data_IF_533985588833
#
_entry.id   IF_533985588833
#
_cell.length_a   1.000
_cell.length_b   1.000
_cell.length_c   1.000
_cell.angle_alpha   90.00
_cell.angle_beta   90.00
_cell.angle_gamma   90.00
#
_symmetry.space_group_name_H-M   'P 1'
#
loop_
_entity.id
_entity.type
_entity.pdbx_description
1 polymer ?
#
# COMPACT_ATOMS: atom_id res chain seq x y z
N UNK A 1 14.34 7.78 -49.43
CA UNK A 1 14.58 6.57 -48.87
C UNK A 1 14.80 6.40 -47.71
N UNK A 2 16.09 6.29 -47.46
CA UNK A 2 16.77 6.14 -45.63
C UNK A 2 15.81 7.21 -44.58
N UNK A 3 15.46 8.35 -45.37
CA UNK A 3 14.99 9.72 -44.31
C UNK A 3 13.07 9.38 -44.26
N UNK A 4 12.49 8.75 -45.41
CA UNK A 4 11.31 8.56 -45.17
C UNK A 4 10.94 7.31 -44.64
N UNK A 5 12.04 6.11 -44.50
CA UNK A 5 11.63 4.87 -43.60
C UNK A 5 12.15 5.45 -42.44
N UNK A 6 12.85 6.19 -41.89
CA UNK A 6 13.35 6.93 -40.77
C UNK A 6 12.06 7.62 -39.65
N UNK A 7 11.66 8.54 -40.71
CA UNK A 7 10.43 9.65 -40.27
C UNK A 7 9.24 8.04 -39.72
N UNK A 8 8.97 7.35 -40.86
CA UNK A 8 7.25 6.63 -40.65
C UNK A 8 7.88 5.55 -39.67
N UNK A 9 9.08 5.18 -38.98
CA UNK A 9 9.42 4.48 -37.66
C UNK A 9 9.66 5.49 -36.91
N UNK A 10 9.80 6.57 -37.17
CA UNK A 10 9.57 7.50 -35.85
C UNK A 10 7.86 7.44 -35.39
N UNK A 11 6.91 8.33 -36.28
CA UNK A 11 5.62 8.33 -36.13
C UNK A 11 4.79 7.05 -35.82
N UNK A 12 5.29 5.41 -35.96
CA UNK A 12 4.97 4.08 -35.58
C UNK A 12 5.23 4.15 -34.38
N UNK A 13 6.36 4.52 -33.75
CA UNK A 13 6.84 3.91 -32.08
C UNK A 13 6.17 5.03 -31.68
N UNK A 14 5.79 6.56 -31.83
CA UNK A 14 4.89 8.13 -31.17
C UNK A 14 3.77 7.23 -30.85
N UNK A 15 2.97 6.73 -32.43
CA UNK A 15 1.91 6.39 -32.52
C UNK A 15 1.65 5.10 -31.40
N UNK A 16 2.45 3.91 -31.24
CA UNK A 16 2.61 2.88 -30.62
C UNK A 16 2.55 3.37 -28.76
N UNK A 17 2.94 4.17 -28.76
CA UNK A 17 3.54 4.99 -27.12
C UNK A 17 2.44 6.00 -26.62
N UNK A 18 1.67 6.58 -27.53
CA UNK A 18 0.34 6.92 -27.18
C UNK A 18 -0.59 6.39 -26.83
N UNK A 19 -1.19 4.89 -27.59
CA UNK A 19 -1.68 3.87 -27.84
C UNK A 19 -1.71 3.25 -26.24
N UNK A 20 -0.50 2.75 -26.29
CA UNK A 20 -0.23 2.09 -24.79
C UNK A 20 -0.15 3.71 -23.58
N UNK A 21 -0.19 4.22 -23.81
CA UNK A 21 -0.50 5.16 -22.59
C UNK A 21 -1.71 5.40 -22.44
N UNK A 22 -2.87 5.50 -23.37
CA UNK A 22 -4.01 6.00 -23.18
C UNK A 22 -4.30 4.46 -22.72
N UNK A 23 -4.33 3.03 -23.14
CA UNK A 23 -4.51 1.91 -22.71
C UNK A 23 -4.44 1.80 -20.95
N UNK A 24 -3.06 2.11 -20.51
CA UNK A 24 -2.44 2.54 -19.17
C UNK A 24 -3.40 3.87 -18.21
N UNK A 25 -3.61 4.49 -18.61
CA UNK A 25 -4.58 5.56 -18.44
C UNK A 25 -5.63 4.80 -18.32
N UNK A 26 -6.37 4.55 -19.01
CA UNK A 26 -7.44 4.17 -18.78
C UNK A 26 -8.13 2.75 -17.62
N UNK A 27 -6.72 2.14 -17.65
CA UNK A 27 -6.76 0.79 -16.88
C UNK A 27 -6.58 1.51 -15.16
N UNK A 28 -5.84 2.53 -15.56
CA UNK A 28 -6.05 3.52 -14.34
C UNK A 28 -7.01 3.72 -13.52
N UNK A 29 -7.91 4.53 -14.37
CA UNK A 29 -9.16 5.73 -14.19
C UNK A 29 -10.13 4.39 -13.97
N UNK A 30 -9.97 3.02 -14.32
CA UNK A 30 -10.85 1.99 -13.99
C UNK A 30 -10.65 1.00 -12.58
N UNK A 31 -9.40 1.32 -12.49
CA UNK A 31 -9.18 0.37 -11.49
C UNK A 31 -9.33 0.79 -9.78
N UNK A 32 -9.31 0.33 -8.79
CA UNK A 32 -10.11 0.29 -7.48
C UNK A 32 -8.77 1.82 -6.74
N UNK A 33 -7.35 1.92 -7.04
CA UNK A 33 -6.88 3.29 -6.36
C UNK A 33 -7.28 4.18 -7.70
N UNK A 34 -7.36 3.99 -8.74
CA UNK A 34 -7.84 5.19 -9.62
C UNK A 34 -9.47 5.93 -9.40
N UNK A 35 -9.92 5.19 -8.83
CA UNK A 35 -11.63 5.69 -8.58
C UNK A 35 -11.10 6.25 -7.15
N UNK A 36 -10.65 6.05 -6.07
CA UNK A 36 -9.71 7.08 -5.22
C UNK A 36 -9.04 8.02 -5.11
N UNK A 37 -7.93 7.97 -6.12
CA UNK A 37 -7.40 9.18 -6.24
C UNK A 37 -7.45 10.32 -6.75
N UNK A 38 -7.50 11.49 -6.72
CA UNK A 38 -7.31 12.88 -7.04
C UNK A 38 -6.46 13.28 -8.28
N UNK A 39 -5.25 11.96 -8.35
CA UNK A 39 -3.92 12.58 -8.84
C UNK A 39 -4.07 11.65 -10.56
N UNK A 40 -3.96 12.34 -11.43
CA UNK A 40 -3.25 11.85 -12.59
C UNK A 40 -2.24 10.73 -13.16
N UNK A 41 -2.57 9.98 -14.05
CA UNK A 41 -1.99 8.41 -14.10
C UNK A 41 -0.53 9.35 -14.29
N UNK A 42 -0.37 10.08 -14.80
CA UNK A 42 1.26 10.65 -14.99
C UNK A 42 1.73 11.17 -13.53
N UNK A 43 0.97 11.92 -12.78
CA UNK A 43 1.58 12.36 -11.42
C UNK A 43 1.87 11.02 -10.79
N UNK A 44 0.66 9.95 -10.73
CA UNK A 44 1.30 8.84 -9.99
C UNK A 44 2.39 8.25 -10.54
N UNK A 45 2.88 7.87 -12.11
CA UNK A 45 3.99 7.23 -12.61
C UNK A 45 5.09 8.39 -12.09
N UNK A 46 5.17 9.48 -11.78
CA UNK A 46 6.40 10.44 -11.36
C UNK A 46 6.33 10.49 -9.94
N UNK A 47 5.91 9.80 -9.16
CA UNK A 47 6.19 9.45 -7.65
C UNK A 47 6.11 8.04 -7.39
N UNK A 48 7.29 7.38 -6.91
CA UNK A 48 8.10 6.64 -6.46
C UNK A 48 6.77 5.99 -5.46
N UNK A 49 6.33 6.40 -4.37
CA UNK A 49 5.43 5.94 -3.28
C UNK A 49 4.16 5.46 -4.09
N UNK A 50 3.54 6.53 -4.76
CA UNK A 50 2.32 6.09 -5.68
C UNK A 50 1.88 5.04 -6.80
N UNK A 51 3.45 4.87 -7.33
CA UNK A 51 3.66 4.26 -7.97
C UNK A 51 4.05 2.64 -7.78
N UNK A 52 3.99 2.67 -6.36
CA UNK A 52 3.90 1.16 -5.98
C UNK A 52 3.09 0.79 -4.88
N UNK A 53 2.59 1.97 -4.29
CA UNK A 53 0.61 1.42 -3.94
C UNK A 53 -0.21 1.03 -5.07
N UNK A 54 0.02 1.59 -6.41
CA UNK A 54 -1.11 1.55 -7.71
C UNK A 54 -0.43 0.36 -8.20
N UNK A 55 0.59 -0.57 -8.46
CA UNK A 55 1.29 -1.56 -8.69
C UNK A 55 0.73 -2.82 -7.53
N UNK A 56 0.80 -2.24 -6.47
CA UNK A 56 0.01 -3.14 -5.22
C UNK A 56 -0.95 -3.45 -5.51
N UNK A 57 -2.03 -2.04 -5.54
CA UNK A 57 -3.40 -2.43 -5.97
C UNK A 57 -3.67 -3.09 -7.19
N UNK A 58 -3.25 -3.00 -8.49
CA UNK A 58 -3.35 -3.80 -9.44
C UNK A 58 -2.99 -5.57 -9.15
N UNK A 59 -2.29 -5.97 -8.42
CA UNK A 59 -1.92 -7.21 -7.71
C UNK A 59 -3.83 -7.77 -6.69
N UNK A 60 -3.72 -7.01 -5.98
CA UNK A 60 -4.76 -7.08 -5.15
C UNK A 60 -5.92 -7.35 -6.27
N UNK A 61 -6.69 -5.61 -6.57
CA UNK A 61 -7.85 -6.75 -7.91
C UNK A 61 -7.59 -7.32 -8.76
N UNK A 62 -6.41 -8.05 -9.30
CA UNK A 62 -6.80 -9.22 -9.57
C UNK A 62 -6.62 -10.48 -9.01
N UNK A 63 -7.02 -10.35 -7.80
CA UNK A 63 -6.68 -11.20 -6.61
C UNK A 63 -8.17 -12.13 -6.97
N UNK A 64 -8.76 -13.04 -6.41
CA UNK A 64 -9.87 -13.55 -6.73
C UNK A 64 -10.69 -13.71 -5.40
N UNK A 65 -10.00 -13.02 -4.17
CA UNK A 65 -10.79 -12.63 -3.24
C UNK A 65 -11.85 -11.88 -3.07
N UNK A 66 -12.99 -12.16 -3.29
CA UNK A 66 -14.22 -10.95 -2.05
C UNK A 66 -13.76 -10.30 -1.46
N UNK A 67 -13.71 -8.84 -2.04
CA UNK A 67 -12.69 -7.64 -1.39
C UNK A 67 -13.33 -6.52 -1.73
N UNK A 68 -13.10 -5.30 -0.77
CA UNK A 68 -12.84 -3.76 -0.99
C UNK A 68 -11.59 -3.77 -0.45
N UNK A 69 -11.26 -2.24 -1.53
CA UNK A 69 -9.94 -1.80 -1.01
C UNK A 69 -10.47 -0.22 -0.75
N UNK A 70 -9.37 0.40 -0.22
CA UNK A 70 -9.27 1.84 0.89
C UNK A 70 -7.70 2.02 0.78
N UNK A 71 -7.52 3.47 0.60
CA UNK A 71 -6.46 4.00 -0.13
C UNK A 71 -6.57 5.27 0.57
N UNK A 72 -4.96 5.64 1.33
CA UNK A 72 -4.49 6.68 1.74
C UNK A 72 -5.78 7.16 3.09
N UNK A 73 -6.11 6.07 3.93
CA UNK A 73 -7.24 6.27 5.23
C UNK A 73 -6.55 6.81 5.65
N UNK A 74 -7.16 8.04 6.22
CA UNK A 74 -6.92 9.07 7.71
C UNK A 74 -7.45 8.36 9.51
N UNK A 75 -6.87 8.08 9.99
CA UNK A 75 -7.51 7.35 10.61
C UNK A 75 -7.55 8.20 12.05
N UNK A 76 -8.66 9.01 12.44
CA UNK A 76 -8.29 9.37 14.12
C UNK A 76 -7.60 8.54 15.16
N UNK A 77 -6.66 9.45 15.86
CA UNK A 77 -6.22 9.43 17.16
C UNK A 77 -7.01 9.56 18.40
N UNK A 78 -5.96 9.78 19.28
CA UNK A 78 -6.92 10.78 20.55
C UNK A 78 -6.51 11.78 20.87
N UNK A 79 -5.88 12.87 19.86
CA UNK A 79 -6.10 14.22 20.03
C UNK A 79 -6.58 14.64 18.81
N UNK A 80 -7.71 15.55 18.82
CA UNK A 80 -8.16 16.39 17.87
C UNK A 80 -7.26 16.84 16.86
N UNK A 81 -7.24 16.56 15.45
CA UNK A 81 -6.48 16.79 14.31
C UNK A 81 -5.47 15.61 14.54
N UNK A 82 -5.04 14.95 15.36
CA UNK A 82 -3.96 13.86 14.89
C UNK A 82 -4.19 12.51 14.38
N UNK A 83 -3.85 12.45 13.38
CA UNK A 83 -3.97 11.36 12.68
C UNK A 83 -3.46 10.37 12.24
N UNK A 84 -3.66 9.13 11.41
CA UNK A 84 -2.64 8.22 11.38
C UNK A 84 -2.75 7.80 9.78
N UNK A 85 -1.93 7.86 9.03
CA UNK A 85 -2.33 7.24 7.47
C UNK A 85 -2.32 6.26 7.09
N UNK A 86 -3.43 5.06 6.69
CA UNK A 86 -2.99 3.61 6.27
C UNK A 86 -2.98 3.80 4.76
N UNK A 87 -1.80 2.84 4.07
CA UNK A 87 -1.47 3.33 2.69
C UNK A 87 -2.71 2.67 1.75
N UNK A 88 -2.79 1.32 2.41
CA UNK A 88 -4.10 0.69 1.86
C UNK A 88 -4.60 -0.63 3.18
N UNK A 89 -5.70 -0.13 3.09
CA UNK A 89 -6.61 -1.42 3.68
C UNK A 89 -7.21 -2.28 2.38
N UNK A 90 -7.54 -3.59 3.06
CA UNK A 90 -8.10 -4.77 2.12
C UNK A 90 -9.44 -5.18 2.89
N UNK A 91 -10.38 -4.64 3.18
CA UNK A 91 -11.60 -5.62 3.69
C UNK A 91 -11.64 -7.00 2.32
N UNK A 92 -11.42 -8.02 2.92
CA UNK A 92 -12.01 -9.52 2.75
C UNK A 92 -12.61 -10.41 3.68
N UNK A 93 -13.47 -11.20 2.67
CA UNK A 93 -13.95 -12.60 3.67
C UNK A 93 -12.64 -13.17 4.92
N UNK A 94 -11.97 -13.18 4.57
CA UNK A 94 -10.21 -13.35 5.44
C UNK A 94 -10.23 -12.22 6.83
N UNK A 95 -10.67 -11.38 6.73
CA UNK A 95 -10.86 -10.17 7.38
C UNK A 95 -10.20 -8.93 6.62
N UNK A 96 -9.39 -8.08 7.91
CA UNK A 96 -8.81 -6.57 7.49
C UNK A 96 -8.01 -6.86 7.49
N UNK A 97 -7.07 -6.62 6.40
CA UNK A 97 -6.01 -6.38 6.14
C UNK A 97 -4.96 -4.83 5.89
N UNK A 98 -4.07 -4.98 6.82
CA UNK A 98 -3.30 -3.57 6.77
C UNK A 98 -2.34 -3.66 6.21
N UNK A 99 -1.93 -3.25 5.40
CA UNK A 99 -1.03 -2.94 4.01
C UNK A 99 0.16 -1.98 4.21
N UNK A 100 1.19 -2.37 4.43
CA UNK A 100 2.10 -1.40 4.37
C UNK A 100 3.55 -1.28 3.07
N UNK A 101 3.37 -0.71 1.92
CA UNK A 101 4.36 -0.97 0.89
C UNK A 101 5.25 -0.10 0.70
N UNK A 102 6.99 -0.76 1.12
CA UNK A 102 8.05 0.20 1.54
C UNK A 102 8.79 -0.27 0.33
N UNK A 103 9.37 0.94 -0.41
CA UNK A 103 10.00 1.15 -1.23
C UNK A 103 11.90 1.20 -0.96
N UNK A 104 11.95 0.33 -0.71
CA UNK A 104 13.23 0.03 -0.37
C UNK A 104 14.09 -0.54 -1.91
N UNK A 105 15.45 -0.59 -1.23
CA UNK A 105 16.18 -1.66 -2.49
C UNK A 105 17.33 -2.02 -1.84
N UNK A 106 17.95 -3.29 -2.32
CA UNK A 106 19.15 -4.12 -1.78
C UNK A 106 18.68 -5.17 -0.26
N UNK A 107 19.53 -5.25 0.82
CA UNK A 107 19.55 -6.04 1.90
C UNK A 107 18.82 -5.56 2.76
N UNK A 108 17.50 -6.41 3.13
CA UNK A 108 16.54 -5.71 4.40
C UNK A 108 16.90 -6.70 5.92
N UNK A 109 17.16 -5.92 6.62
CA UNK A 109 17.12 -6.18 8.18
C UNK A 109 16.68 -6.25 9.17
N UNK A 110 16.10 -6.77 9.73
CA UNK A 110 15.31 -6.58 11.06
C UNK A 110 14.28 -7.56 11.62
N UNK A 111 14.11 -7.54 12.78
CA UNK A 111 12.90 -8.07 13.84
C UNK A 111 11.67 -7.35 14.10
N UNK A 112 10.73 -8.12 14.32
CA UNK A 112 9.32 -7.65 14.92
C UNK A 112 9.87 -6.74 16.31
N UNK A 113 11.01 -7.11 17.12
CA UNK A 113 11.01 -6.81 18.20
C UNK A 113 11.82 -5.11 18.23
N UNK A 114 12.35 -5.64 16.88
CA UNK A 114 13.07 -4.37 16.87
C UNK A 114 12.48 -2.77 16.62
N UNK A 115 13.18 -1.38 17.09
CA UNK A 115 12.60 -0.13 16.99
C UNK A 115 12.90 0.51 15.53
N UNK A 116 13.80 -0.32 15.21
CA UNK A 116 14.46 0.55 13.39
C UNK A 116 14.74 -1.04 12.75
N UNK A 117 14.60 -0.92 11.30
CA UNK A 117 14.78 -1.90 10.71
C UNK A 117 16.06 -1.29 9.80
N UNK A 118 16.69 -2.42 9.07
CA UNK A 118 18.09 -1.67 8.28
C UNK A 118 18.38 -1.97 6.80
N UNK A 119 18.71 -1.34 6.13
CA UNK A 119 18.48 -1.13 4.55
C UNK A 119 20.09 -1.16 4.35
N UNK A 120 21.07 -2.63 3.54
CA UNK A 120 22.05 -2.19 3.46
C UNK A 120 22.00 -1.87 1.68
N UNK A 121 22.07 -0.99 0.98
CA UNK A 121 22.50 -0.32 -0.36
C UNK A 121 24.14 -0.27 -1.04
N UNK A 122 24.98 -1.21 -1.67
CA UNK A 122 25.82 -0.78 -1.57
C UNK A 122 26.94 -0.93 -0.85
N UNK A 123 26.68 -1.59 0.46
CA UNK A 123 27.60 -1.85 1.43
C UNK A 123 27.40 -1.00 2.60
N UNK A 124 26.73 0.43 2.45
CA UNK A 124 26.11 1.18 3.05
C UNK A 124 24.81 1.07 4.12
N UNK A 125 24.71 1.56 5.58
CA UNK A 125 23.97 1.14 6.02
C UNK A 125 22.87 1.87 6.60
N UNK A 126 21.37 1.87 5.97
CA UNK A 126 20.03 3.33 6.17
C UNK A 126 19.10 2.19 7.34
N UNK A 127 18.80 3.24 8.51
CA UNK A 127 18.58 2.65 9.32
C UNK A 127 16.48 3.31 8.87
N UNK A 128 15.86 2.48 9.68
CA UNK A 128 14.60 3.34 8.97
C UNK A 128 12.94 2.29 10.15
N UNK A 129 12.42 3.19 10.67
CA UNK A 129 11.09 2.68 11.41
C UNK A 129 10.65 1.25 10.87
N UNK A 130 10.32 0.62 12.13
CA UNK A 130 9.91 -0.74 12.00
C UNK A 130 8.50 -0.66 11.31
N UNK A 131 8.28 -0.93 10.11
CA UNK A 131 7.22 -1.41 9.35
C UNK A 131 5.80 -2.05 10.48
N UNK A 132 6.40 -2.50 10.54
CA UNK A 132 5.48 -3.99 11.72
C UNK A 132 5.06 -3.46 12.69
N UNK A 133 5.86 -2.45 13.34
CA UNK A 133 5.15 -1.66 14.70
C UNK A 133 4.62 -0.39 14.15
N UNK A 134 4.89 0.27 12.83
CA UNK A 134 3.57 0.98 12.33
C UNK A 134 2.30 0.43 12.01
N UNK A 135 2.56 -0.51 11.52
CA UNK A 135 0.86 -1.20 11.40
C UNK A 135 0.41 -1.73 12.72
N UNK A 136 0.99 -2.07 13.35
CA UNK A 136 0.59 -2.41 14.89
C UNK A 136 -0.25 -1.00 15.51
N UNK A 137 0.46 -0.03 15.27
CA UNK A 137 -0.23 1.40 15.69
C UNK A 137 -1.48 1.47 14.90
N UNK A 138 -1.22 1.26 13.28
CA UNK A 138 -2.27 1.34 12.56
C UNK A 138 -3.45 0.43 13.34
N UNK A 139 -3.38 -0.73 12.92
CA UNK A 139 -4.38 -1.53 13.99
C UNK A 139 -4.85 -1.36 14.97
N UNK A 140 -4.30 -1.14 15.80
CA UNK A 140 -4.93 -0.67 17.21
C UNK A 140 -5.45 0.96 17.16
N UNK A 141 -5.51 1.72 16.53
CA UNK A 141 -6.47 2.93 16.21
C UNK A 141 -7.31 2.62 15.35
N UNK A 142 -7.55 1.32 14.44
CA UNK A 142 -8.68 1.27 13.45
C UNK A 142 -9.77 0.02 14.35
N UNK A 143 -8.87 -0.87 15.15
CA UNK A 143 -9.84 -1.72 16.07
C UNK A 143 -10.63 -0.89 17.14
N UNK A 144 -10.33 -0.01 17.88
CA UNK A 144 -10.62 1.43 18.70
C UNK A 144 -11.93 1.78 17.78
N UNK A 145 -12.08 2.16 16.40
CA UNK A 145 -12.95 2.81 16.09
C UNK A 145 -13.65 1.25 15.18
N UNK A 146 -13.60 0.76 14.83
CA UNK A 146 -14.60 -0.77 14.47
C UNK A 146 -15.13 -1.48 14.91
N UNK A 147 -13.96 -2.31 16.78
CA UNK A 147 -14.50 -2.77 17.27
C UNK A 147 -15.05 -4.02 16.87
N UNK A 148 -14.37 -4.71 16.30
CA UNK A 148 -14.92 -5.98 15.49
C UNK A 148 -13.70 -7.22 16.21
N UNK A 149 -12.66 -6.65 17.13
CA UNK A 149 -11.88 -7.74 17.37
C UNK A 149 -10.32 -8.15 16.98
N UNK A 150 -9.43 -7.90 17.35
CA UNK A 150 -7.82 -8.00 16.98
C UNK A 150 -7.60 -8.91 16.06
N UNK A 151 -8.52 -10.18 16.61
CA UNK A 151 -7.84 -11.56 15.61
C UNK A 151 -8.51 -11.12 14.51
N UNK A 152 -9.32 -10.43 13.77
CA UNK A 152 -9.75 -10.11 12.05
C UNK A 152 -8.88 -9.36 11.44
N UNK A 153 -7.81 -8.81 12.52
CA UNK A 153 -6.35 -8.14 11.39
C UNK A 153 -5.95 -8.63 11.11
N UNK A 154 -4.97 -8.65 10.01
CA UNK A 154 -3.82 -8.71 9.82
C UNK A 154 -2.85 -7.81 8.90
N UNK A 155 -1.59 -7.65 9.77
CA UNK A 155 -0.65 -7.26 9.55
C UNK A 155 0.58 -7.32 8.38
N UNK A 156 0.00 -6.93 6.77
CA UNK A 156 1.14 -7.39 5.49
C UNK A 156 1.85 -6.32 5.15
N UNK A 157 2.85 -6.46 5.75
CA UNK A 157 4.23 -5.51 5.33
C UNK A 157 4.55 -6.11 3.84
N UNK A 158 4.57 -5.22 2.64
CA UNK A 158 5.48 -5.51 1.71
C UNK A 158 6.70 -4.86 1.02
N UNK A 159 7.55 -4.97 0.67
CA UNK A 159 8.49 -4.50 -0.16
C UNK A 159 8.80 -4.86 -1.72
N UNK A 160 9.14 -3.61 -2.24
CA UNK A 160 9.09 -3.72 -3.26
C UNK A 160 10.13 -5.07 -4.27
N UNK A 161 10.14 -4.90 -5.27
CA UNK A 161 10.92 -6.15 -6.42
C UNK A 161 12.58 -6.36 -6.59
N UNK A 162 13.05 -4.80 -5.69
CA UNK A 162 13.94 -4.50 -5.68
C UNK A 162 15.19 -4.94 -4.44
N UNK A 163 13.89 -5.35 -3.33
CA UNK A 163 14.72 -5.98 -2.00
C UNK A 163 14.58 -6.98 -1.87
N UNK A 164 15.39 -7.21 -0.95
CA UNK A 164 15.97 -8.82 -1.28
C UNK A 164 15.78 -8.53 0.98
N UNK A 165 14.76 -9.56 1.38
CA UNK A 165 14.42 -10.00 2.74
C UNK A 165 15.49 -10.64 2.82
N UNK A 166 16.62 -10.61 4.39
CA UNK A 166 17.63 -11.28 4.34
C UNK A 166 17.37 -12.08 5.58
N UNK A 167 17.49 -11.66 6.63
CA UNK A 167 17.37 -12.04 7.99
C UNK A 167 16.05 -10.96 8.70
N UNK A 168 14.98 -11.46 8.32
CA UNK A 168 13.59 -11.37 8.87
C UNK A 168 12.78 -12.04 10.16
N UNK A 169 12.95 -11.59 10.95
CA UNK A 169 12.10 -12.39 11.95
C UNK A 169 10.99 -11.89 12.52
N UNK A 170 9.69 -12.61 11.97
CA UNK A 170 8.26 -12.60 12.57
C UNK A 170 8.02 -13.49 13.56
N UNK A 171 7.68 -13.67 14.90
CA UNK A 171 6.88 -14.28 15.42
C UNK A 171 5.39 -13.90 15.69
N UNK A 172 4.80 -12.91 15.68
CA UNK A 172 3.50 -13.07 15.77
C UNK A 172 2.51 -13.72 14.15
N UNK A 173 1.15 -14.45 14.58
CA UNK A 173 0.78 -14.99 13.72
C UNK A 173 -0.40 -14.55 12.28
N UNK A 174 -0.39 -12.80 12.71
CA UNK A 174 -1.60 -12.12 11.79
C UNK A 174 -0.45 -11.19 11.77
N UNK A 175 0.90 -11.57 11.52
CA UNK A 175 1.79 -10.40 10.70
C UNK A 175 2.62 -11.03 9.59
N UNK A 176 2.85 -10.45 8.53
CA UNK A 176 3.76 -10.90 7.30
C UNK A 176 4.30 -10.16 6.74
N UNK A 177 5.83 -10.62 6.72
CA UNK A 177 6.38 -9.91 5.84
C UNK A 177 6.98 -10.28 4.34
N UNK A 178 6.63 -9.99 3.39
CA UNK A 178 6.66 -10.64 2.18
C UNK A 178 7.25 -9.63 0.97
N UNK A 179 8.28 -10.41 0.26
CA UNK A 179 8.57 -9.67 -0.74
C UNK A 179 7.79 -9.19 -2.20
N UNK A 180 7.34 -8.22 -2.93
CA UNK A 180 6.19 -8.04 -4.03
C UNK A 180 5.86 -9.26 -4.58
N UNK A 181 6.69 -9.93 -5.25
CA UNK A 181 6.92 -11.15 -6.04
C UNK A 181 6.36 -12.52 -5.83
N UNK A 182 6.17 -12.31 -4.53
CA UNK A 182 5.37 -13.45 -3.71
C UNK A 182 3.56 -13.26 -2.99
N UNK A 183 3.49 -11.82 -3.11
CA UNK A 183 1.98 -11.64 -3.01
C UNK A 183 0.87 -11.73 -3.63
N UNK A 184 0.96 -12.26 -4.69
CA UNK A 184 0.19 -13.10 -5.61
C UNK A 184 0.14 -14.83 -4.80
N UNK A 185 0.92 -15.47 -4.92
CA UNK A 185 1.20 -16.12 -4.15
C UNK A 185 -0.07 -16.59 -2.76
N UNK A 186 0.84 -15.54 -1.99
CA UNK A 186 0.13 -14.87 -0.73
C UNK A 186 -1.06 -15.02 -0.58
N UNK A 187 -1.58 -14.08 -1.52
CA UNK A 187 -3.22 -13.92 -1.62
C UNK A 187 -4.20 -15.09 -2.21
N UNK A 188 -3.46 -16.01 -2.67
CA UNK A 188 -3.94 -17.54 -3.14
C UNK A 188 -3.94 -18.13 -2.00
N UNK A 189 -2.91 -18.44 -1.13
CA UNK A 189 -2.93 -19.06 -0.16
C UNK A 189 -4.00 -18.36 0.93
N UNK A 190 -4.28 -17.06 1.47
CA UNK A 190 -5.12 -16.63 2.35
C UNK A 190 -6.48 -16.90 1.45
N UNK A 191 -6.95 -17.15 0.56
CA UNK A 191 -7.99 -17.38 0.09
C UNK A 191 -8.56 -18.98 0.25
N UNK A 192 -7.64 -19.65 0.56
CA UNK A 192 -8.17 -21.44 1.49
C UNK A 192 -8.37 -21.29 2.69
N UNK A 193 -7.77 -20.25 3.28
CA UNK A 193 -8.48 -20.11 4.83
C UNK A 193 -9.94 -20.07 4.83
N UNK A 194 -10.43 -20.11 6.23
CA UNK A 194 -11.71 -19.73 6.68
C UNK A 194 -12.48 -18.80 6.87
N UNK A 195 -13.64 -18.42 6.15
CA UNK A 195 -14.29 -16.89 5.97
C UNK A 195 -14.23 -16.65 7.63
N UNK A 196 -13.80 -14.74 7.67
CA UNK A 196 -14.14 -14.62 9.42
C UNK A 196 -14.99 -12.85 9.02
N UNK A 197 -15.10 -12.57 7.95
CA UNK A 197 -15.80 -11.82 7.57
C UNK A 197 -16.99 -12.39 6.38
N UNK A 198 -18.54 -12.07 6.88
CA UNK A 198 -19.44 -12.04 5.75
C UNK A 198 -19.24 -11.14 4.54
N UNK A 199 -20.07 -11.18 3.59
CA UNK A 199 -19.91 -9.80 2.55
C UNK A 199 -20.65 -8.63 2.81
N UNK A 200 -21.77 -8.86 4.20
CA UNK A 200 -22.31 -7.68 4.13
C UNK A 200 -21.43 -6.81 5.48
N UNK A 201 -20.83 -7.93 5.83
CA UNK A 201 -19.86 -7.16 7.06
C UNK A 201 -18.59 -6.50 6.52
N UNK A 202 -18.21 -6.92 5.24
CA UNK A 202 -16.92 -6.33 4.07
C UNK A 202 -17.96 -4.78 3.63
N UNK A 203 -19.23 -4.81 3.48
CA UNK A 203 -20.10 -3.00 2.72
C UNK A 203 -19.93 -2.71 4.04
N UNK A 204 -20.44 -3.02 5.54
CA UNK A 204 -20.51 -1.96 6.60
C UNK A 204 -19.36 -1.65 6.84
N UNK A 205 -18.33 -2.15 6.63
CA UNK A 205 -16.86 -1.94 7.10
C UNK A 205 -16.31 -0.97 6.01
N UNK A 206 -16.71 -1.19 4.75
CA UNK A 206 -16.50 -0.21 3.71
C UNK A 206 -16.92 1.12 3.65
N UNK A 207 -17.87 0.44 4.06
CA UNK A 207 -18.86 2.70 4.17
C UNK A 207 -18.51 3.44 4.99
N UNK A 208 -18.15 2.30 5.94
CA UNK A 208 -17.88 3.22 7.80
C UNK A 208 -16.56 3.81 7.50
N UNK A 209 -15.31 3.63 6.40
CA UNK A 209 -14.48 3.35 6.38
C UNK A 209 -14.25 4.79 4.60
N UNK A 210 -14.73 4.53 3.89
CA UNK A 210 -14.74 5.16 3.19
C UNK A 210 -14.58 6.82 3.29
N UNK A 211 -15.55 7.46 3.82
CA UNK A 211 -15.65 9.03 4.28
C UNK A 211 -13.99 9.03 4.44
N UNK A 212 -13.14 8.36 5.36
CA UNK A 212 -11.73 8.62 5.87
C UNK A 212 -10.64 8.97 4.70
N UNK A 213 -10.99 8.08 3.61
CA UNK A 213 -10.13 8.69 2.48
C UNK A 213 -10.14 9.82 1.69
N UNK A 214 -11.40 10.50 2.30
CA UNK A 214 -11.76 12.00 1.90
C UNK A 214 -11.49 13.14 2.43
N UNK A 215 -10.26 13.15 2.56
CA UNK A 215 -9.58 13.91 3.35
C UNK A 215 -9.32 15.81 2.71
N UNK A 216 -9.62 16.57 2.90
CA UNK A 216 -8.73 17.73 2.74
C UNK A 216 -7.58 17.80 2.48
N UNK A 217 -7.10 18.60 1.37
CA UNK A 217 -5.67 19.24 1.41
C UNK A 217 -5.35 19.91 2.92
N UNK A 218 -6.27 20.68 3.38
CA UNK A 218 -5.51 20.90 4.60
C UNK A 218 -5.50 20.45 5.59
N UNK A 219 -6.78 19.11 5.87
CA UNK A 219 -6.13 17.79 6.37
C UNK A 219 -4.84 17.19 6.68
N UNK A 220 -4.79 17.04 5.33
CA UNK A 220 -3.54 15.84 4.81
C UNK A 220 -2.23 16.79 5.11
N UNK A 221 -1.83 18.26 4.87
CA UNK A 221 -1.25 18.94 4.84
C UNK A 221 -1.10 19.54 6.53
N UNK A 222 -1.78 19.34 7.62
CA UNK A 222 -1.67 19.12 8.68
C UNK A 222 -1.13 17.67 9.39
N UNK A 223 -1.37 16.97 8.96
CA UNK A 223 -0.74 15.44 9.07
C UNK A 223 0.51 15.61 8.40
N UNK A 224 1.13 16.01 7.22
CA UNK A 224 2.77 15.94 7.57
C UNK A 224 3.47 17.14 8.43
N UNK A 225 2.56 17.56 8.58
CA UNK A 225 3.33 18.70 9.80
C UNK A 225 3.49 18.04 10.80
N UNK A 226 2.49 17.28 11.62
CA UNK A 226 2.66 16.79 12.66
C UNK A 226 3.44 15.47 12.79
N UNK A 227 3.56 14.75 11.56
CA UNK A 227 4.75 14.24 11.55
C UNK A 227 5.99 14.62 11.66
N UNK A 228 6.60 15.67 10.74
CA UNK A 228 7.75 15.96 10.67
C UNK A 228 8.13 16.95 12.69
N UNK A 229 6.74 17.58 13.10
CA UNK A 229 6.96 17.90 14.17
C UNK A 229 7.61 17.11 15.51
N UNK A 230 7.17 15.59 14.71
CA UNK A 230 7.25 14.25 15.62
C UNK A 230 8.97 13.81 15.36
N UNK A 231 9.31 13.87 14.33
CA UNK A 231 10.79 13.03 13.74
C UNK A 231 11.63 14.31 13.88
N UNK A 232 11.26 15.58 14.22
CA UNK A 232 12.62 16.47 14.04
C UNK A 232 12.70 16.89 15.57
N UNK A 233 12.32 16.23 16.39
CA UNK A 233 12.89 15.75 17.87
C UNK A 233 13.96 15.08 18.39
N UNK A 234 14.35 14.49 17.28
CA UNK A 234 15.19 13.51 17.49
C UNK A 234 16.33 13.38 16.50
#
# INVERSE_FOLDING_TARGET
MLNDLFAYVVVFTVLIVGITAYIENTKYKNSSYGKQSTRSFWNILNDKGARGEYRMSELLDKSSLEKKLLFNVYIPKKKEDDTTEIDIIMICTKGIYVLENKNYSGWIFGSEKDRRWCETLNGKKYFFYNPIRQNNTHIKYLEKLLQIGEEKYTSLITFNSSANLKKITVESENVYVIAYNSLSKFLKNEKAKPDRLTSEEINQLYERLLPLTQVTKAQKQQHIDNIKKKYQKH
#
